data_IF_999914422539
#
_entry.id   IF_999914422539
#
_cell.length_a   1.000
_cell.length_b   1.000
_cell.length_c   1.000
_cell.angle_alpha   90.00
_cell.angle_beta   90.00
_cell.angle_gamma   90.00
#
_symmetry.space_group_name_H-M   'P 1'
#
loop_
_entity.id
_entity.type
_entity.pdbx_description
1 polymer ?
#
# COMPACT_ATOMS: atom_id res chain seq x y z
N UNK A 1 42.14 9.21 55.57
CA UNK A 1 43.62 8.24 55.70
C UNK A 1 43.31 6.99 55.16
N UNK A 2 44.58 6.52 54.31
CA UNK A 2 44.67 5.08 53.51
C UNK A 2 43.90 5.18 52.25
N UNK A 3 43.91 5.76 50.99
CA UNK A 3 45.35 5.24 50.75
C UNK A 3 45.34 3.64 49.72
N UNK A 4 45.02 3.36 48.61
CA UNK A 4 46.18 2.39 47.90
C UNK A 4 45.31 2.55 46.47
N UNK A 5 46.16 2.60 45.17
CA UNK A 5 46.66 1.88 44.62
C UNK A 5 46.13 0.90 44.83
N UNK A 6 46.33 0.30 42.99
CA UNK A 6 47.07 0.96 41.98
C UNK A 6 46.67 -0.07 40.55
N UNK A 7 47.04 -0.04 39.46
CA UNK A 7 47.34 -1.31 38.11
C UNK A 7 46.36 -1.41 37.20
N UNK A 8 46.51 -0.91 35.93
CA UNK A 8 46.90 -2.24 35.02
C UNK A 8 45.65 -2.35 34.23
N UNK A 9 45.49 -1.45 33.19
CA UNK A 9 45.34 -2.42 31.77
C UNK A 9 46.06 -3.70 31.43
N UNK A 10 45.79 -4.50 30.63
CA UNK A 10 44.93 -4.40 28.92
C UNK A 10 44.47 -5.96 28.62
N UNK A 11 43.71 -5.67 27.84
CA UNK A 11 43.16 -6.79 26.69
C UNK A 11 43.31 -8.46 26.93
N UNK A 12 41.81 -8.13 26.05
CA UNK A 12 41.87 -9.92 25.15
C UNK A 12 40.47 -10.31 25.02
N UNK A 13 39.68 -10.27 24.21
CA UNK A 13 39.25 -11.21 23.25
C UNK A 13 37.79 -11.56 23.45
N UNK A 14 36.87 -11.38 22.77
CA UNK A 14 36.44 -12.43 22.14
C UNK A 14 35.15 -11.81 21.07
N UNK A 15 35.63 -12.11 19.79
CA UNK A 15 34.72 -11.88 18.79
C UNK A 15 32.94 -11.97 19.07
N UNK A 16 32.77 -11.33 17.33
CA UNK A 16 31.69 -11.35 16.94
C UNK A 16 30.35 -12.26 16.89
N UNK A 17 29.92 -12.55 17.80
CA UNK A 17 28.47 -13.22 17.25
C UNK A 17 27.83 -12.52 16.49
N UNK A 18 28.06 -12.48 15.09
CA UNK A 18 26.83 -12.25 14.41
C UNK A 18 26.01 -13.95 14.04
N UNK A 19 24.78 -14.08 14.98
CA UNK A 19 23.91 -15.03 14.51
C UNK A 19 22.79 -14.99 15.34
N UNK A 20 21.33 -14.36 14.92
CA UNK A 20 20.83 -14.47 13.80
C UNK A 20 19.47 -13.76 13.41
N UNK A 21 19.58 -12.93 12.90
CA UNK A 21 18.42 -12.11 12.58
C UNK A 21 17.89 -13.13 11.24
N UNK A 22 16.84 -13.78 11.96
CA UNK A 22 16.01 -14.39 10.90
C UNK A 22 15.07 -12.94 10.36
N UNK A 23 15.67 -12.53 9.13
CA UNK A 23 14.66 -12.46 7.81
C UNK A 23 14.69 -13.19 7.15
N UNK A 24 13.82 -14.02 6.83
CA UNK A 24 12.70 -14.47 5.58
C UNK A 24 11.77 -14.19 5.68
N UNK A 25 10.48 -13.14 5.38
CA UNK A 25 9.53 -13.26 5.00
C UNK A 25 9.39 -12.10 4.33
N UNK A 26 9.53 -11.87 3.68
CA UNK A 26 8.64 -11.09 2.04
C UNK A 26 6.77 -10.80 2.83
N UNK A 27 7.17 -9.82 3.57
CA UNK A 27 5.60 -8.83 3.42
C UNK A 27 6.40 -7.55 2.77
N UNK A 28 6.08 -7.24 1.57
CA UNK A 28 6.31 -5.59 0.61
C UNK A 28 4.63 -6.06 0.71
N UNK A 29 3.88 -5.62 2.02
CA UNK A 29 2.41 -5.34 1.89
C UNK A 29 2.64 -3.61 2.42
N UNK A 30 3.51 -2.71 2.37
CA UNK A 30 3.28 -1.03 2.49
C UNK A 30 2.27 -0.91 1.45
N UNK A 31 1.26 -1.67 1.99
CA UNK A 31 -0.29 -0.65 1.44
C UNK A 31 -0.06 0.51 2.04
N UNK A 32 0.10 1.95 0.91
CA UNK A 32 -0.10 3.15 1.79
C UNK A 32 -1.21 3.41 2.26
N UNK A 33 -0.59 4.41 3.55
CA UNK A 33 -1.72 4.86 4.59
C UNK A 33 -3.15 5.24 4.24
N UNK A 34 -3.26 6.02 3.15
CA UNK A 34 -4.18 6.42 2.18
C UNK A 34 -4.88 4.79 1.83
N UNK A 35 -4.44 3.60 1.43
CA UNK A 35 -5.49 2.24 1.61
C UNK A 35 -6.09 1.88 2.71
N UNK A 36 -5.57 2.12 3.88
CA UNK A 36 -5.25 1.70 4.94
C UNK A 36 -6.50 2.54 5.23
N UNK A 37 -6.57 4.24 5.22
CA UNK A 37 -7.87 4.81 5.80
C UNK A 37 -8.88 4.79 4.88
N UNK A 38 -8.79 4.35 3.70
CA UNK A 38 -10.00 3.92 2.39
C UNK A 38 -10.22 2.78 3.01
N UNK A 39 -10.22 1.68 3.54
CA UNK A 39 -10.77 0.25 3.50
C UNK A 39 -11.12 0.08 4.67
N UNK A 40 -10.63 1.05 5.82
CA UNK A 40 -10.98 1.23 7.27
C UNK A 40 -12.68 1.75 7.56
N UNK A 41 -13.09 2.69 6.41
CA UNK A 41 -14.04 3.39 6.73
C UNK A 41 -15.10 3.12 5.41
N UNK A 42 -16.52 3.56 5.62
CA UNK A 42 -17.61 3.58 4.10
C UNK A 42 -16.63 4.36 2.82
N UNK A 43 -17.00 3.92 1.65
CA UNK A 43 -16.33 5.01 1.02
C UNK A 43 -17.10 6.45 0.89
N UNK A 44 -18.29 6.30 0.92
CA UNK A 44 -19.49 7.75 0.99
C UNK A 44 -19.21 8.42 0.11
N UNK A 45 -18.58 9.87 -0.06
CA UNK A 45 -18.83 10.53 -0.86
C UNK A 45 -16.74 11.15 -1.94
N UNK A 46 -16.25 10.26 -1.25
CA UNK A 46 -14.83 10.52 -1.32
C UNK A 46 -14.22 10.02 -3.29
N UNK A 47 -13.39 11.34 -3.66
CA UNK A 47 -13.06 11.47 -4.96
C UNK A 47 -12.58 10.48 -5.83
N UNK A 48 -12.20 10.34 -6.37
CA UNK A 48 -11.67 9.05 -7.32
C UNK A 48 -10.08 8.74 -7.27
N UNK A 49 -9.88 10.26 -6.67
CA UNK A 49 -7.91 10.82 -6.30
C UNK A 49 -8.09 9.82 -5.10
N UNK A 50 -9.07 9.73 -4.21
CA UNK A 50 -8.98 8.90 -2.73
C UNK A 50 -8.61 7.39 -2.98
N UNK A 51 -8.53 6.76 -4.36
CA UNK A 51 -8.19 5.41 -4.84
C UNK A 51 -6.99 5.37 -4.39
N UNK A 52 -6.03 4.01 -3.84
CA UNK A 52 -4.67 3.47 -3.98
C UNK A 52 -4.40 3.37 -5.57
N UNK A 53 -3.45 3.79 -5.52
CA UNK A 53 -2.64 3.60 -7.19
C UNK A 53 -3.24 4.65 -8.19
N UNK A 54 -4.63 6.11 -7.74
CA UNK A 54 -4.82 6.50 -7.94
C UNK A 54 -4.26 8.40 -7.82
N UNK A 55 -3.22 8.70 -8.70
CA UNK A 55 -2.98 9.90 -8.95
C UNK A 55 -3.67 10.78 -9.14
N UNK A 56 -3.50 12.19 -9.04
CA UNK A 56 -4.07 13.27 -9.22
C UNK A 56 -4.44 13.79 -11.16
N UNK A 57 -3.07 13.10 -11.87
CA UNK A 57 -2.96 13.18 -13.67
C UNK A 57 -4.67 11.75 -13.50
N UNK A 58 -3.63 10.78 -13.67
CA UNK A 58 -5.07 9.34 -13.49
C UNK A 58 -6.83 9.92 -12.78
N UNK A 59 -6.83 10.53 -12.18
CA UNK A 59 -8.06 11.03 -11.02
C UNK A 59 -8.59 11.85 -12.33
N UNK A 60 -7.76 13.03 -13.09
CA UNK A 60 -8.36 13.90 -13.84
C UNK A 60 -8.61 13.45 -15.00
N UNK A 61 -7.78 12.42 -15.99
CA UNK A 61 -8.89 11.68 -16.85
C UNK A 61 -9.99 10.48 -16.24
N UNK A 62 -9.93 10.01 -15.47
CA UNK A 62 -11.11 9.45 -15.07
C UNK A 62 -12.45 10.44 -14.90
N UNK A 63 -12.07 11.57 -14.08
CA UNK A 63 -12.93 12.70 -14.02
C UNK A 63 -13.52 13.13 -15.30
N UNK A 64 -12.90 13.55 -16.54
CA UNK A 64 -12.86 13.60 -17.50
C UNK A 64 -13.98 12.51 -18.35
N UNK A 65 -14.02 11.11 -18.06
CA UNK A 65 -14.89 9.88 -18.45
C UNK A 65 -16.02 10.34 -17.72
N UNK A 66 -16.01 10.84 -16.50
CA UNK A 66 -17.41 10.76 -16.03
C UNK A 66 -17.09 9.74 -14.75
N UNK A 67 -16.13 9.17 -14.15
CA UNK A 67 -15.37 8.81 -13.00
C UNK A 67 -15.02 9.77 -12.28
N UNK A 68 -15.88 10.39 -11.58
CA UNK A 68 -15.40 11.68 -10.21
C UNK A 68 -15.37 11.03 -8.94
N UNK A 69 -16.42 10.77 -8.97
CA UNK A 69 -16.25 9.69 -7.85
C UNK A 69 -15.57 8.23 -7.15
N UNK A 70 -15.28 7.45 -6.23
CA UNK A 70 -14.82 6.54 -5.95
C UNK A 70 -15.76 5.34 -6.27
N UNK A 71 -17.15 5.88 -5.55
CA UNK A 71 -18.20 5.00 -5.91
C UNK A 71 -18.52 4.52 -7.13
N UNK A 72 -18.01 5.54 -8.49
CA UNK A 72 -18.50 5.16 -9.62
C UNK A 72 -17.30 4.31 -10.38
N UNK A 73 -16.21 4.43 -9.93
CA UNK A 73 -15.35 3.74 -10.30
C UNK A 73 -15.27 1.83 -9.36
N UNK A 74 -15.79 1.80 -8.19
CA UNK A 74 -16.53 1.14 -7.34
C UNK A 74 -17.27 -0.06 -8.58
N UNK A 75 -18.05 0.80 -8.59
CA UNK A 75 -19.58 0.33 -9.67
C UNK A 75 -19.11 -0.46 -11.07
N UNK A 76 -17.78 0.08 -11.45
CA UNK A 76 -17.54 -0.63 -12.97
C UNK A 76 -16.91 -2.10 -11.98
N UNK A 77 -16.17 -1.59 -11.40
CA UNK A 77 -15.49 -2.63 -10.65
C UNK A 77 -16.27 -4.09 -10.09
N UNK A 78 -17.39 -3.92 -9.68
CA UNK A 78 -18.85 -4.93 -9.46
C UNK A 78 -19.29 -5.17 -10.81
N UNK A 79 -19.51 -4.29 -12.05
CA UNK A 79 -19.92 -4.72 -13.28
C UNK A 79 -18.78 -5.91 -13.97
N UNK A 80 -17.52 -5.58 -13.89
CA UNK A 80 -16.65 -6.52 -14.17
C UNK A 80 -16.59 -7.77 -13.01
N UNK A 81 -17.81 -8.43 -12.19
CA UNK A 81 -17.42 -8.97 -10.96
C UNK A 81 -16.50 -9.33 -10.26
N UNK A 82 -15.68 -8.03 -9.91
CA UNK A 82 -14.69 -7.93 -9.33
C UNK A 82 -13.19 -8.98 -9.93
N UNK A 83 -12.93 -8.91 -11.15
CA UNK A 83 -12.13 -9.75 -11.72
C UNK A 83 -11.08 -8.13 -12.11
N UNK A 84 -9.79 -8.93 -11.07
CA UNK A 84 -8.72 -7.81 -10.94
C UNK A 84 -7.97 -7.72 -12.31
N UNK A 85 -8.02 -9.17 -13.76
CA UNK A 85 -7.12 -8.70 -14.97
C UNK A 85 -7.92 -7.68 -15.60
N UNK A 86 -9.69 -8.13 -16.09
CA UNK A 86 -10.33 -7.21 -16.68
C UNK A 86 -10.39 -5.80 -16.04
N UNK A 87 -10.65 -5.25 -14.66
CA UNK A 87 -10.59 -4.41 -14.34
C UNK A 87 -8.97 -3.52 -14.66
N UNK A 88 -8.06 -4.34 -14.69
CA UNK A 88 -6.81 -3.61 -14.42
C UNK A 88 -6.74 -2.81 -16.10
N UNK A 89 -6.88 -3.94 -16.91
CA UNK A 89 -6.99 -3.73 -18.27
C UNK A 89 -7.96 -2.31 -18.66
N UNK A 90 -9.19 -2.25 -18.20
CA UNK A 90 -10.34 -1.39 -18.27
C UNK A 90 -9.85 0.26 -17.72
N UNK A 91 -9.10 0.21 -16.62
CA UNK A 91 -8.26 1.19 -15.56
C UNK A 91 -6.63 1.63 -16.64
N UNK A 92 -6.37 0.58 -17.46
CA UNK A 92 -5.18 1.50 -18.29
C UNK A 92 -5.50 2.26 -19.61
N UNK A 93 -6.70 1.60 -20.05
CA UNK A 93 -7.79 2.20 -21.41
C UNK A 93 -8.44 3.38 -20.56
N UNK A 94 -9.10 3.56 -19.62
CA UNK A 94 -9.74 4.55 -19.20
C UNK A 94 -9.04 5.74 -18.83
N UNK A 95 -7.61 5.69 -18.09
CA UNK A 95 -6.81 6.23 -17.81
C UNK A 95 -5.63 6.16 -18.24
N UNK A 96 -5.06 5.56 -19.00
CA UNK A 96 -3.39 5.13 -18.70
C UNK A 96 -2.70 4.76 -17.65
N UNK A 97 -3.38 4.20 -16.74
CA UNK A 97 -2.54 3.64 -15.51
C UNK A 97 -1.88 2.53 -16.23
N UNK A 98 -0.44 2.62 -15.69
CA UNK A 98 0.41 1.39 -15.79
C UNK A 98 0.11 0.52 -14.52
N UNK A 99 0.38 -0.65 -14.72
CA UNK A 99 0.21 -2.14 -14.62
C UNK A 99 0.33 -2.39 -12.97
N UNK A 100 0.86 -1.81 -12.16
CA UNK A 100 1.60 -1.30 -10.56
C UNK A 100 0.94 -0.39 -10.18
N UNK A 101 0.03 0.58 -10.86
CA UNK A 101 -0.71 1.18 -10.20
C UNK A 101 -1.97 0.64 -10.65
N UNK A 102 -2.65 -0.03 -11.22
CA UNK A 102 -3.74 -0.71 -11.47
C UNK A 102 -4.25 -1.92 -10.73
N UNK A 103 -3.11 -2.72 -10.45
CA UNK A 103 -2.88 -3.48 -9.42
C UNK A 103 -3.60 -3.40 -7.97
N UNK A 104 -2.67 -2.23 -7.95
CA UNK A 104 -2.35 -1.47 -6.22
C UNK A 104 -4.32 -0.78 -6.37
N UNK A 105 -5.09 -0.42 -7.33
CA UNK A 105 -5.95 0.27 -6.75
C UNK A 105 -7.31 -0.79 -7.35
N UNK A 106 -6.88 -1.83 -8.24
CA UNK A 106 -7.64 -2.83 -8.00
C UNK A 106 -7.93 -4.29 -6.56
N UNK A 107 -6.49 -3.93 -5.80
CA UNK A 107 -6.29 -4.76 -4.30
C UNK A 107 -7.26 -3.89 -3.43
N UNK A 108 -7.03 -2.19 -3.68
CA UNK A 108 -7.74 -1.47 -2.86
C UNK A 108 -9.41 -1.94 -2.59
N UNK A 109 -10.00 -1.82 -3.80
CA UNK A 109 -11.68 -2.27 -4.38
C UNK A 109 -11.66 -3.45 -3.84
N UNK A 110 -10.92 -4.61 -3.87
CA UNK A 110 -11.22 -5.97 -3.38
C UNK A 110 -11.43 -5.92 -2.09
N UNK A 111 -9.92 -5.33 -1.25
CA UNK A 111 -10.31 -5.44 0.18
C UNK A 111 -11.73 -4.12 0.94
N UNK A 112 -11.53 -3.13 0.39
CA UNK A 112 -13.08 -2.58 0.45
C UNK A 112 -14.35 -3.16 0.06
N UNK A 113 -14.14 -4.31 -0.90
CA UNK A 113 -15.47 -5.10 -1.35
C UNK A 113 -15.65 -5.90 0.01
N UNK A 114 -14.64 -6.65 0.32
CA UNK A 114 -15.04 -7.90 1.32
C UNK A 114 -15.19 -7.64 2.72
N UNK A 115 -14.61 -6.14 2.63
CA UNK A 115 -15.01 -5.29 4.08
C UNK A 115 -16.59 -5.00 4.06
N UNK A 116 -17.19 -4.47 3.11
CA UNK A 116 -18.04 -3.52 3.23
C UNK A 116 -19.46 -4.17 2.16
N UNK A 117 -18.82 -5.35 1.62
CA UNK A 117 -20.53 -5.78 0.57
C UNK A 117 -20.79 -7.69 1.02
#
# INVERSE_FOLDING_TARGET
MAGFLLFHRPSSQRGPSCSSRCFPGLSMSSTTQKHRDFVGEPMGDKSVTALSGIGATLGEKLRQQGFDKAYVVLGQFLLLKKDPEMFSEWLKDASGANGRQAAVCTQCLREWSDAFL
#
